data_IF_818181124286
#
_entry.id   IF_818181124286
#
_cell.length_a   1.000
_cell.length_b   1.000
_cell.length_c   1.000
_cell.angle_alpha   90.00
_cell.angle_beta   90.00
_cell.angle_gamma   90.00
#
_symmetry.space_group_name_H-M   'P 1'
#
loop_
_entity.id
_entity.type
_entity.pdbx_description
1 polymer ?
2 polymer ?
3 polymer ?
4 non-polymer ?
5 water ?
#
loop_
_entity_poly.entity_id
_entity_poly.type
_entity_poly.pdbx_seq_one_letter_code
_entity_poly.pdbx_strand_id
2 'polyribonucleotide' '(GTP)GUCACGCACAGGGCAAACCAUUCGAAAGAGUGGGACGCAAAGCCUCCGGCCUAAACCAUUGCACUCCGGUAGGUAGCGGGGUUACCGAUGG' ?
3 'polyribonucleotide' 'GG' ?
#
# COMPACT_ATOMS: atom_id res chain seq x y z
N UNK A 7 10.34 13.55 -5.04
CA UNK A 7 9.28 12.59 -5.47
C UNK A 7 9.04 11.40 -4.52
N UNK A 8 10.12 10.73 -4.05
CA UNK A 8 9.93 9.57 -3.18
C UNK A 8 9.36 9.91 -1.79
N UNK A 9 8.79 8.90 -1.13
CA UNK A 9 8.09 9.07 0.14
C UNK A 9 8.12 7.79 0.98
N UNK A 10 7.98 7.93 2.30
CA UNK A 10 7.86 6.79 3.21
C UNK A 10 6.63 5.94 2.89
N UNK A 11 5.60 6.59 2.38
CA UNK A 11 4.32 5.97 2.09
C UNK A 11 4.18 5.67 0.61
N UNK A 12 3.55 4.53 0.30
CA UNK A 12 3.23 4.16 -1.07
C UNK A 12 1.72 4.08 -1.28
N UNK A 13 1.28 4.62 -2.42
CA UNK A 13 -0.14 4.67 -2.75
C UNK A 13 -0.49 3.53 -3.68
N UNK A 14 -1.13 2.50 -3.12
CA UNK A 14 -1.58 1.36 -3.91
C UNK A 14 -2.98 1.64 -4.45
N UNK A 15 -3.16 1.32 -5.72
CA UNK A 15 -4.35 1.69 -6.46
C UNK A 15 -4.96 0.45 -7.11
N UNK A 16 -6.22 0.58 -7.55
CA UNK A 16 -6.89 -0.47 -8.32
C UNK A 16 -7.00 -1.80 -7.55
N UNK A 17 -7.57 -1.71 -6.34
CA UNK A 17 -7.72 -2.88 -5.49
C UNK A 17 -9.14 -3.43 -5.50
N UNK A 18 -9.28 -4.74 -5.32
CA UNK A 18 -10.57 -5.39 -5.18
C UNK A 18 -11.31 -4.77 -4.00
N UNK A 19 -12.44 -4.12 -4.28
CA UNK A 19 -13.18 -3.37 -3.27
C UNK A 19 -14.04 -4.28 -2.39
N UNK A 20 -14.12 -5.56 -2.78
CA UNK A 20 -14.97 -6.52 -2.07
C UNK A 20 -14.30 -7.10 -0.82
N UNK A 21 -12.98 -6.91 -0.71
CA UNK A 21 -12.22 -7.41 0.44
C UNK A 21 -12.60 -6.64 1.70
N UNK A 22 -12.84 -7.36 2.79
CA UNK A 22 -13.10 -6.72 4.08
C UNK A 22 -11.86 -5.99 4.58
N UNK A 23 -12.08 -4.77 5.09
CA UNK A 23 -11.03 -3.91 5.64
C UNK A 23 -9.97 -4.68 6.44
N UNK A 24 -10.44 -5.65 7.24
CA UNK A 24 -9.56 -6.43 8.12
C UNK A 24 -8.59 -7.28 7.31
N UNK A 25 -9.13 -8.02 6.35
CA UNK A 25 -8.33 -8.90 5.50
C UNK A 25 -7.40 -8.11 4.59
N UNK A 26 -7.90 -6.99 4.07
CA UNK A 26 -7.14 -6.13 3.18
C UNK A 26 -5.82 -5.67 3.82
N UNK A 27 -5.91 -5.04 5.00
CA UNK A 27 -4.72 -4.63 5.75
C UNK A 27 -3.83 -5.84 6.01
N UNK A 28 -4.42 -6.89 6.58
CA UNK A 28 -3.75 -8.13 6.92
C UNK A 28 -2.91 -8.66 5.75
N UNK A 29 -3.56 -8.83 4.59
CA UNK A 29 -2.89 -9.32 3.38
C UNK A 29 -1.79 -8.38 2.91
N UNK A 30 -2.07 -7.08 2.86
CA UNK A 30 -1.07 -6.08 2.46
C UNK A 30 0.15 -6.11 3.39
N UNK A 31 -0.11 -6.32 4.67
CA UNK A 31 0.97 -6.49 5.66
C UNK A 31 1.73 -7.79 5.40
N UNK A 32 0.99 -8.83 5.06
CA UNK A 32 1.58 -10.15 4.79
C UNK A 32 2.40 -10.19 3.50
N UNK A 33 2.27 -9.15 2.67
CA UNK A 33 2.93 -9.12 1.37
C UNK A 33 4.03 -8.08 1.28
N UNK A 34 3.88 -6.97 2.01
CA UNK A 34 4.82 -5.85 1.92
C UNK A 34 5.85 -5.79 3.05
N UNK A 35 5.64 -6.55 4.12
CA UNK A 35 6.52 -6.52 5.29
C UNK A 35 7.94 -7.04 5.01
N UNK A 36 8.09 -7.77 3.90
CA UNK A 36 9.39 -8.31 3.50
C UNK A 36 10.32 -7.23 2.92
N UNK A 37 9.81 -6.01 2.80
CA UNK A 37 10.58 -4.91 2.25
C UNK A 37 11.13 -3.97 3.33
N UNK A 38 10.44 -3.94 4.47
CA UNK A 38 10.81 -3.07 5.58
C UNK A 38 9.75 -3.06 6.67
N UNK A 39 10.11 -2.53 7.84
CA UNK A 39 9.18 -2.41 8.96
C UNK A 39 8.08 -1.40 8.63
N UNK A 40 6.85 -1.74 8.96
CA UNK A 40 5.71 -0.90 8.62
C UNK A 40 5.16 -0.20 9.86
N UNK A 41 5.00 1.13 9.76
CA UNK A 41 4.40 1.93 10.82
C UNK A 41 2.93 1.57 10.99
N UNK A 42 2.14 1.87 9.96
CA UNK A 42 0.73 1.49 9.93
C UNK A 42 0.28 1.40 8.47
N UNK A 43 -0.79 0.67 8.23
CA UNK A 43 -1.39 0.60 6.90
C UNK A 43 -2.76 1.27 6.93
N UNK A 44 -2.91 2.33 6.15
CA UNK A 44 -4.15 3.08 6.08
C UNK A 44 -5.06 2.54 4.99
N UNK A 45 -6.19 1.98 5.39
CA UNK A 45 -7.19 1.47 4.47
C UNK A 45 -8.57 1.92 4.91
N UNK A 46 -9.35 2.49 3.98
CA UNK A 46 -10.71 2.92 4.27
C UNK A 46 -11.61 2.58 3.08
N UNK A 47 -12.87 2.28 3.37
CA UNK A 47 -13.80 1.80 2.34
C UNK A 47 -14.93 2.77 2.00
N UNK A 48 -14.68 4.07 2.19
CA UNK A 48 -15.63 5.10 1.77
C UNK A 48 -15.51 5.32 0.27
N UNK A 49 -16.54 5.90 -0.33
CA UNK A 49 -16.58 6.15 -1.78
C UNK A 49 -15.32 6.82 -2.31
N UNK A 50 -14.75 7.70 -1.49
CA UNK A 50 -13.56 8.46 -1.83
C UNK A 50 -12.29 7.64 -1.59
N UNK A 51 -12.40 6.58 -0.80
CA UNK A 51 -11.22 5.83 -0.35
C UNK A 51 -11.17 4.38 -0.83
N UNK A 52 -12.23 3.92 -1.48
CA UNK A 52 -12.36 2.54 -1.97
C UNK A 52 -11.27 2.16 -2.97
N UNK A 53 -10.81 0.90 -2.86
CA UNK A 53 -9.82 0.35 -3.78
C UNK A 53 -8.43 0.93 -3.66
N UNK A 54 -8.15 1.55 -2.52
CA UNK A 54 -6.90 2.27 -2.31
C UNK A 54 -6.22 1.87 -1.00
N UNK A 55 -4.90 2.05 -0.93
CA UNK A 55 -4.13 1.71 0.28
C UNK A 55 -2.89 2.56 0.46
N UNK A 56 -2.64 2.97 1.70
CA UNK A 56 -1.43 3.67 2.08
C UNK A 56 -0.59 2.79 2.99
N UNK A 57 0.59 2.39 2.52
CA UNK A 57 1.54 1.64 3.34
C UNK A 57 2.70 2.53 3.74
N UNK A 58 2.79 2.84 5.03
CA UNK A 58 3.84 3.72 5.54
C UNK A 58 5.01 2.90 6.08
N UNK A 59 6.20 3.16 5.56
CA UNK A 59 7.41 2.46 5.97
C UNK A 59 8.23 3.32 6.93
N UNK A 60 9.10 2.66 7.72
CA UNK A 60 10.10 3.37 8.51
C UNK A 60 11.06 4.11 7.59
N UNK A 61 11.50 3.43 6.53
CA UNK A 61 12.51 3.97 5.63
C UNK A 61 11.98 4.13 4.21
N UNK A 62 12.31 5.26 3.60
CA UNK A 62 11.93 5.57 2.21
C UNK A 62 12.54 4.53 1.23
N UNK A 63 13.75 4.10 1.54
CA UNK A 63 14.45 3.11 0.71
C UNK A 63 13.65 1.80 0.60
N UNK A 64 13.07 1.38 1.72
CA UNK A 64 12.24 0.17 1.76
C UNK A 64 10.92 0.37 0.99
N UNK A 65 10.43 1.61 0.98
CA UNK A 65 9.27 1.98 0.18
C UNK A 65 9.62 1.98 -1.30
N UNK A 66 10.85 2.40 -1.62
CA UNK A 66 11.34 2.45 -2.99
C UNK A 66 11.45 1.04 -3.58
N UNK A 67 11.96 0.11 -2.78
CA UNK A 67 12.09 -1.28 -3.22
C UNK A 67 10.74 -1.93 -3.43
N UNK A 68 9.83 -1.75 -2.46
CA UNK A 68 8.47 -2.31 -2.50
C UNK A 68 7.70 -1.89 -3.76
N UNK A 69 7.86 -0.64 -4.16
CA UNK A 69 7.21 -0.10 -5.35
C UNK A 69 7.78 -0.75 -6.61
N UNK A 70 9.10 -0.67 -6.75
CA UNK A 70 9.79 -1.17 -7.93
C UNK A 70 9.71 -2.69 -8.06
N UNK A 71 9.68 -3.38 -6.93
CA UNK A 71 9.69 -4.84 -6.90
C UNK A 71 8.31 -5.47 -7.10
N UNK A 72 7.24 -4.74 -6.80
CA UNK A 72 5.90 -5.32 -6.85
C UNK A 72 4.83 -4.49 -7.59
N UNK A 73 5.32 -3.64 -8.53
CA UNK A 73 4.37 -2.88 -9.36
C UNK A 73 3.76 -3.80 -10.41
N UNK A 74 2.44 -3.81 -10.50
CA UNK A 74 1.71 -4.65 -11.45
C UNK A 74 1.22 -5.97 -10.89
N UNK A 75 1.88 -6.44 -9.82
CA UNK A 75 1.59 -7.70 -9.15
C UNK A 75 0.07 -7.94 -8.96
N UNK A 76 -0.44 -9.06 -9.50
CA UNK A 76 -1.84 -9.46 -9.34
C UNK A 76 -2.17 -9.81 -7.88
N UNK A 77 -3.22 -9.18 -7.36
CA UNK A 77 -3.57 -9.26 -5.94
C UNK A 77 -5.09 -9.32 -5.81
N UNK A 78 -5.59 -10.47 -5.37
CA UNK A 78 -7.02 -10.79 -5.39
C UNK A 78 -7.58 -10.64 -6.80
N UNK A 79 -6.93 -11.31 -7.76
CA UNK A 79 -7.30 -11.27 -9.19
C UNK A 79 -7.26 -9.86 -9.81
N UNK A 80 -6.54 -8.94 -9.18
CA UNK A 80 -6.40 -7.56 -9.70
C UNK A 80 -4.96 -7.05 -9.57
N UNK A 81 -4.42 -6.45 -10.65
CA UNK A 81 -3.07 -5.93 -10.63
C UNK A 81 -2.95 -4.67 -9.78
N UNK A 82 -2.02 -4.67 -8.84
CA UNK A 82 -1.76 -3.50 -8.02
C UNK A 82 -1.16 -2.38 -8.86
N UNK A 83 -1.46 -1.13 -8.49
CA UNK A 83 -0.88 0.03 -9.15
C UNK A 83 -0.21 0.92 -8.11
N UNK A 84 1.08 0.69 -7.91
CA UNK A 84 1.83 1.40 -6.88
C UNK A 84 2.47 2.67 -7.43
N UNK A 85 2.30 3.76 -6.71
CA UNK A 85 3.02 5.02 -6.95
C UNK A 85 3.25 5.69 -5.60
N UNK A 86 4.18 6.66 -5.56
CA UNK A 86 4.49 7.37 -4.33
C UNK A 86 3.34 8.25 -3.84
N UNK A 87 3.29 8.47 -2.53
CA UNK A 87 2.36 9.43 -1.94
C UNK A 87 2.80 10.85 -2.30
N UNK A 88 1.82 11.74 -2.50
CA UNK A 88 2.09 13.14 -2.84
C UNK A 88 2.63 13.88 -1.61
N UNK A 89 1.84 13.81 -0.53
CA UNK A 89 2.16 14.47 0.73
C UNK A 89 2.01 13.38 1.80
N UNK A 90 2.83 13.47 2.91
CA UNK A 90 2.74 12.43 3.94
C UNK A 90 2.69 13.10 5.34
N UNK A 91 1.51 12.92 5.98
CA UNK A 91 1.31 13.34 7.38
C UNK A 91 1.71 12.16 8.27
N UNK A 92 1.70 12.44 9.62
CA UNK A 92 2.24 11.46 10.59
C UNK A 92 3.77 11.47 10.49
N UNK A 93 4.41 10.40 10.94
CA UNK A 93 5.87 10.29 10.93
C UNK A 93 6.36 9.43 9.77
X LIG D 1 -44.55 11.68 32.14
#
# INVERSE_FOLDING_TARGET
MAVPETRPNHTIYINNLNEKIKKDELKKSLHAIFSRFGQILDILVSRSLKMRGQAFVIFKEVSSATNALRSMQGFPFYDKPMRIQYAKTDSDIIAKMK
MG MG
#
